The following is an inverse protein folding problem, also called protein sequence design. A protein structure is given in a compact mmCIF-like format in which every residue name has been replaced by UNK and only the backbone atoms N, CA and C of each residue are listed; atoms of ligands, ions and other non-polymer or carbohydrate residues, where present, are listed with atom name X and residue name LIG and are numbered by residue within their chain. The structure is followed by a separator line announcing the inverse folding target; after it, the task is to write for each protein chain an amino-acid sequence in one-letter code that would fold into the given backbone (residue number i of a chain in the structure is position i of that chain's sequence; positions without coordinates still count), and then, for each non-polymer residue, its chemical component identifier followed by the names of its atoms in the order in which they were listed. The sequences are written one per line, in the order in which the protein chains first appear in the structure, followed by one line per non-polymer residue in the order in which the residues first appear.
data_IF_513420443450
#
_entry.id   IF_513420443450
#
_cell.length_a   1.000
_cell.length_b   1.000
_cell.length_c   1.000
_cell.angle_alpha   90.00
_cell.angle_beta   90.00
_cell.angle_gamma   90.00
#
_symmetry.space_group_name_H-M   'P 1'
#
loop_
_entity.id
_entity.type
_entity.pdbx_description
1 polymer ?
#
# COMPACT_ATOMS: atom_id res chain seq x y z
N UNK A 1 -16.38 -9.97 -0.74
CA UNK A 1 -16.10 -9.25 -1.91
C UNK A 1 -18.22 -8.64 -2.45
N UNK A 2 -17.74 -7.53 -2.54
CA UNK A 2 -19.32 -6.86 -2.87
C UNK A 2 -18.43 -6.29 -4.17
N UNK A 3 -19.41 -6.99 -5.51
CA UNK A 3 -19.39 -6.85 -6.82
C UNK A 3 -19.40 -5.72 -7.27
N UNK A 4 -19.55 -4.11 -6.64
CA UNK A 4 -20.07 -2.98 -6.67
C UNK A 4 -18.01 -2.15 -6.23
N UNK A 5 -17.83 -2.50 -5.71
CA UNK A 5 -16.71 -2.16 -5.02
C UNK A 5 -15.23 -2.21 -6.21
N UNK A 6 -14.82 -1.10 -7.17
CA UNK A 6 -13.60 -1.12 -7.84
C UNK A 6 -12.25 -1.01 -6.93
N UNK A 7 -11.15 -1.83 -7.93
CA UNK A 7 -9.85 -1.39 -7.07
C UNK A 7 -9.17 -0.44 -8.53
N UNK A 8 -8.80 0.04 -8.57
CA UNK A 8 -7.71 0.86 -9.70
C UNK A 8 -6.66 0.61 -9.47
N UNK A 9 -5.53 -0.02 -9.80
CA UNK A 9 -4.00 -0.14 -10.38
C UNK A 9 -3.28 1.28 -10.55
N UNK A 10 -2.49 1.64 -9.67
CA UNK A 10 -2.10 2.94 -9.96
C UNK A 10 -0.49 3.38 -10.63
N UNK A 11 0.16 1.81 -10.66
CA UNK A 11 1.70 1.41 -10.79
C UNK A 11 2.53 0.77 -9.65
N UNK A 12 3.69 1.19 -10.58
CA UNK A 12 5.24 0.91 -9.70
C UNK A 12 5.44 1.83 -9.46
N UNK A 13 6.02 2.75 -9.70
CA UNK A 13 7.27 3.27 -9.97
C UNK A 13 7.09 4.88 -8.79
N UNK A 14 6.30 5.55 -8.66
CA UNK A 14 6.09 6.22 -7.93
C UNK A 14 4.96 6.79 -7.42
N UNK A 15 4.40 6.86 -6.29
CA UNK A 15 3.34 7.20 -5.02
C UNK A 15 2.31 8.43 -5.83
N UNK A 16 1.31 8.60 -5.61
CA UNK A 16 0.52 9.54 -6.18
C UNK A 16 -0.56 9.41 -5.23
N UNK A 17 -0.38 10.18 -3.98
CA UNK A 17 -2.04 10.11 -3.10
C UNK A 17 -2.98 11.33 -3.89
N UNK A 18 -2.68 11.72 -4.75
CA UNK A 18 -3.69 12.80 -5.27
C UNK A 18 -4.45 11.92 -6.63
N UNK A 19 -3.84 11.21 -6.71
CA UNK A 19 -4.62 10.22 -7.50
C UNK A 19 -5.13 9.01 -6.66
N UNK A 20 -4.76 8.54 -5.84
CA UNK A 20 -5.59 7.75 -4.87
C UNK A 20 -7.39 8.49 -4.17
N UNK A 21 -6.60 10.03 -3.43
CA UNK A 21 -7.89 10.64 -3.01
C UNK A 21 -9.22 11.32 -4.48
N UNK A 22 -8.31 11.03 -6.04
CA UNK A 22 -9.28 11.21 -6.68
C UNK A 22 -10.14 9.93 -7.09
N UNK A 23 -9.23 8.72 -6.81
CA UNK A 23 -10.09 7.52 -7.13
C UNK A 23 -11.21 7.18 -5.75
N UNK A 24 -10.99 7.68 -4.88
CA UNK A 24 -12.13 7.45 -3.56
C UNK A 24 -13.04 8.06 -3.69
N UNK A 25 -12.78 9.68 -4.13
CA UNK A 25 -14.10 10.55 -4.79
C UNK A 25 -14.82 9.98 -5.40
N UNK A 26 -14.66 8.59 -6.49
CA UNK A 26 -15.24 8.45 -7.60
C UNK A 26 -15.90 6.36 -6.95
N UNK A 27 -15.72 6.35 -5.48
CA UNK A 27 -15.96 5.28 -5.00
C UNK A 27 -15.12 4.13 -5.66
N UNK A 28 -13.96 4.35 -5.87
CA UNK A 28 -12.85 3.85 -6.55
C UNK A 28 -11.64 3.43 -5.88
N UNK A 29 -11.55 2.40 -5.12
CA UNK A 29 -10.34 2.69 -4.03
C UNK A 29 -9.16 1.84 -5.08
N UNK A 30 -7.83 2.41 -4.67
CA UNK A 30 -6.46 2.26 -5.11
C UNK A 30 -5.80 1.02 -4.69
N UNK A 31 -5.16 0.64 -5.56
CA UNK A 31 -4.30 -0.56 -5.75
C UNK A 31 -2.59 0.26 -5.95
N UNK A 32 -1.63 0.02 -5.14
CA UNK A 32 0.01 0.41 -5.64
C UNK A 32 0.74 -0.55 -5.58
N UNK A 33 1.88 -1.05 -6.16
CA UNK A 33 3.06 -1.88 -5.88
C UNK A 33 4.49 -0.95 -5.96
N UNK A 34 5.34 -1.80 -4.84
CA UNK A 34 6.72 -1.07 -4.96
C UNK A 34 7.33 -2.09 -5.12
N UNK A 35 7.04 -3.20 -5.89
CA UNK A 35 7.93 -4.00 -6.77
C UNK A 35 8.89 -3.57 -7.71
N UNK A 36 10.12 -4.67 -7.91
CA UNK A 36 10.61 -4.17 -8.91
C UNK A 36 12.25 -4.87 -9.01
N UNK A 37 12.85 -5.04 -9.49
CA UNK A 37 14.85 -5.92 -9.43
C UNK A 37 14.96 -5.17 -8.63
N UNK A 38 15.60 -6.09 -7.31
CA UNK A 38 16.54 -5.33 -6.69
C UNK A 38 17.48 -4.39 -6.82
N UNK A 39 17.75 -2.96 -6.11
CA UNK A 39 18.44 -1.79 -6.08
C UNK A 39 17.75 -1.06 -7.11
N UNK A 40 16.55 -1.25 -7.59
CA UNK A 40 15.55 -0.36 -8.21
C UNK A 40 13.99 -0.44 -8.07
N UNK A 41 13.42 -1.50 -6.66
CA UNK A 41 12.36 -1.28 -6.24
C UNK A 41 11.85 -0.25 -5.18
N UNK A 42 10.76 0.24 -5.28
CA UNK A 42 10.80 0.93 -3.87
C UNK A 42 10.97 0.32 -2.42
N UNK A 43 11.26 -0.72 -2.48
CA UNK A 43 11.06 -1.45 -1.19
C UNK A 43 12.42 -1.14 -0.19
N UNK A 44 13.39 -1.56 -2.00
CA UNK A 44 14.81 -1.10 -1.02
C UNK A 44 15.14 0.11 -0.35
N UNK A 45 14.63 1.23 -1.30
CA UNK A 45 14.46 2.53 -0.83
C UNK A 45 13.92 2.58 0.79
N UNK A 46 12.94 2.20 0.97
CA UNK A 46 12.14 2.59 2.19
C UNK A 46 12.58 1.82 3.18
N UNK A 47 13.46 0.62 2.76
CA UNK A 47 14.00 -0.16 4.41
C UNK A 47 15.72 0.54 4.14
N UNK A 48 15.67 1.18 3.17
CA UNK A 48 17.12 1.67 3.72
C UNK A 48 17.82 2.06 4.68
N UNK A 49 17.07 2.47 5.51
CA UNK A 49 17.47 3.58 6.66
C UNK A 49 17.18 2.21 8.05
N UNK A 50 16.37 0.90 7.29
CA UNK A 50 16.19 0.58 8.94
C UNK A 50 14.91 0.85 9.05
N UNK A 51 14.24 1.63 8.97
CA UNK A 51 13.01 1.90 9.37
C UNK A 51 11.97 1.75 7.87
N UNK A 52 10.77 1.09 8.22
CA UNK A 52 9.74 0.78 6.95
C UNK A 52 8.60 1.55 7.04
N UNK A 53 8.70 3.18 7.68
CA UNK A 53 7.44 3.87 8.13
C UNK A 53 6.89 4.22 6.64
N UNK A 54 7.29 4.54 5.82
CA UNK A 54 6.95 5.07 4.03
C UNK A 54 5.98 4.07 3.89
N UNK A 55 6.05 2.60 4.47
CA UNK A 55 4.90 1.54 3.85
C UNK A 55 3.46 2.18 4.58
N UNK A 56 3.61 2.87 6.21
CA UNK A 56 2.95 3.29 6.61
C UNK A 56 1.97 4.38 5.65
N UNK A 57 3.08 5.44 5.69
CA UNK A 57 2.53 6.81 4.81
C UNK A 57 2.05 6.51 3.63
N UNK A 58 2.28 5.55 3.04
CA UNK A 58 1.68 4.68 1.75
C UNK A 58 -0.17 4.81 2.18
N UNK A 59 -0.59 3.94 3.48
CA UNK A 59 -1.75 3.56 4.06
C UNK A 59 -2.38 5.08 4.22
N UNK A 60 -1.50 6.10 4.92
CA UNK A 60 -1.97 7.32 5.71
C UNK A 60 -2.74 8.20 4.98
N UNK A 61 -2.28 7.94 3.17
CA UNK A 61 -2.29 8.39 1.77
C UNK A 61 -3.55 7.95 1.31
N UNK A 62 -4.20 7.08 1.80
CA UNK A 62 -5.34 6.61 1.47
C UNK A 62 -5.14 5.20 0.53
N UNK A 63 -4.04 4.46 0.49
CA UNK A 63 -3.43 3.12 -0.42
C UNK A 63 -4.52 2.39 0.43
N UNK A 64 -5.00 1.80 -0.30
CA UNK A 64 -6.03 0.02 0.02
C UNK A 64 -5.28 -1.19 -0.16
N UNK A 65 -4.55 -1.39 -1.27
CA UNK A 65 -3.65 -2.09 -1.45
C UNK A 65 -2.43 -1.84 -2.04
N UNK A 66 -0.97 -2.90 -1.18
CA UNK A 66 0.21 -2.98 -1.51
C UNK A 66 0.15 -3.65 -1.98
N UNK A 67 0.90 -4.13 -2.91
CA UNK A 67 2.05 -5.08 -3.68
C UNK A 67 3.22 -4.81 -3.62
N UNK A 68 4.02 -5.61 -2.68
CA UNK A 68 5.52 -5.46 -2.22
C UNK A 68 6.04 -6.58 -2.56
N UNK A 69 7.42 -6.43 -2.55
CA UNK A 69 8.25 -8.31 -2.59
C UNK A 69 8.71 -7.91 -1.09
N UNK A 70 8.93 -7.32 0.00
CA UNK A 70 9.04 -7.02 1.17
C UNK A 70 7.27 -7.12 2.43
N UNK A 71 6.26 -7.98 2.08
CA UNK A 71 5.44 -8.36 3.00
C UNK A 71 5.08 -8.13 4.01
N UNK A 72 6.24 -8.88 4.63
CA UNK A 72 6.94 -8.94 6.40
C UNK A 72 6.94 -8.13 6.81
N UNK A 73 8.23 -7.36 6.08
CA UNK A 73 8.67 -6.09 6.82
C UNK A 73 7.76 -5.11 6.54
N UNK A 74 7.13 -4.77 5.55
CA UNK A 74 6.09 -4.02 5.46
C UNK A 74 4.81 -4.18 6.59
N UNK A 75 4.28 -5.36 6.58
CA UNK A 75 3.53 -5.83 7.97
C UNK A 75 4.25 -5.47 8.69
N UNK A 76 5.28 -5.64 9.66
CA UNK A 76 5.94 -4.66 10.74
C UNK A 76 5.83 -3.75 11.06
N UNK A 77 6.29 -3.04 9.85
CA UNK A 77 6.58 -1.47 9.60
C UNK A 77 4.85 -0.90 9.77
N UNK A 78 3.84 -1.21 9.59
CA UNK A 78 2.46 -0.55 9.29
C UNK A 78 2.24 -0.78 10.79
N UNK A 79 1.49 0.28 11.47
CA UNK A 79 0.29 -0.02 12.40
C UNK A 79 -0.62 -0.39 11.48
N UNK A 80 -0.88 -1.76 10.87
CA UNK A 80 -2.41 -2.20 10.60
C UNK A 80 -3.31 -1.57 11.83
N UNK A 81 -4.43 -0.46 11.00
CA UNK A 81 -5.36 -0.58 11.68
C UNK A 81 -5.97 -2.02 12.27
N UNK A 82 -5.55 -1.58 14.07
CA UNK A 82 -6.35 -3.16 14.51
C UNK A 82 -7.58 -3.60 13.82
N UNK A 83 -8.20 -3.09 13.24
CA UNK A 83 -9.36 -3.23 12.57
C UNK A 83 -9.58 -4.48 11.42
N UNK A 84 -8.65 -4.38 11.05
CA UNK A 84 -8.18 -5.51 9.53
C UNK A 84 -7.91 -6.70 9.57
N UNK A 85 -6.88 -6.62 11.01
CA UNK A 85 -6.23 -7.85 11.31
C UNK A 85 -7.31 -8.52 12.19
N UNK A 86 -7.83 -7.45 12.90
CA UNK A 86 -8.80 -8.68 13.36
C UNK A 86 -10.28 -9.69 12.61
N UNK A 87 -10.56 -8.80 11.34
CA UNK A 87 -11.27 -9.51 10.65
C UNK A 87 -10.94 -10.63 10.08
N UNK A 88 -9.73 -11.07 9.85
CA UNK A 88 -8.97 -11.96 9.59
C UNK A 88 -8.92 -13.16 10.50
N UNK A 89 -8.79 -13.08 11.86
CA UNK A 89 -8.73 -13.76 12.51
C UNK A 89 -10.01 -14.02 13.63
N UNK A 90 -11.23 -13.78 13.50
CA UNK A 90 -12.68 -13.84 14.06
C UNK A 90 -13.02 -15.22 13.64
#
# INVERSE_FOLDING_TARGET
MDSRRLIAWTGTGRPDAAAWDRNARNDVESAFGTLGRSGERLDDIYLADGNGSEFQDLADDGLVMLATDRPLEAAEAMTADDTAIAACGG
#
